data_IF_058616621589
#
_entry.id   IF_058616621589
#
_cell.length_a   1.000
_cell.length_b   1.000
_cell.length_c   1.000
_cell.angle_alpha   90.00
_cell.angle_beta   90.00
_cell.angle_gamma   90.00
#
_symmetry.space_group_name_H-M   'P 1'
#
loop_
_entity.id
_entity.type
_entity.pdbx_description
1 polymer ?
#
# COMPACT_ATOMS: atom_id res chain seq x y z
N UNK A 1 -7.71 24.34 9.75
CA UNK A 1 -8.03 23.34 8.29
C UNK A 1 -9.18 22.91 9.00
N UNK A 2 -10.47 22.59 8.74
CA UNK A 2 -11.70 22.42 8.86
C UNK A 2 -11.17 20.76 8.95
N UNK A 3 -13.13 20.15 9.03
CA UNK A 3 -12.84 18.40 8.74
C UNK A 3 -13.06 17.99 7.08
N UNK A 4 -12.62 17.44 6.90
CA UNK A 4 -12.42 16.76 5.58
C UNK A 4 -14.02 16.37 4.76
N UNK A 5 -13.96 16.74 3.59
CA UNK A 5 -15.49 16.19 3.46
C UNK A 5 -15.85 14.78 2.95
N UNK A 6 -16.96 14.44 3.30
CA UNK A 6 -17.49 12.84 3.02
C UNK A 6 -16.85 12.17 2.48
N UNK A 7 -16.45 12.89 1.16
CA UNK A 7 -15.91 12.12 0.10
C UNK A 7 -14.56 11.85 0.32
N UNK A 8 -13.91 12.96 0.82
CA UNK A 8 -12.09 12.23 1.20
C UNK A 8 -12.34 11.24 2.58
N UNK A 9 -12.97 11.44 3.04
CA UNK A 9 -12.81 10.19 4.21
C UNK A 9 -13.62 8.87 3.84
N UNK A 10 -14.73 8.76 3.06
CA UNK A 10 -14.64 7.44 2.07
C UNK A 10 -13.87 6.97 1.04
N UNK A 11 -13.42 8.09 0.82
CA UNK A 11 -11.44 7.34 -0.11
C UNK A 11 -10.46 7.16 0.66
N UNK A 12 -10.72 7.36 1.86
CA UNK A 12 -9.36 7.12 2.98
C UNK A 12 -9.54 6.20 3.64
N UNK A 13 -10.89 5.55 3.78
CA UNK A 13 -11.50 4.77 4.43
C UNK A 13 -11.38 3.34 3.84
N UNK A 14 -11.41 3.77 2.34
CA UNK A 14 -11.51 2.48 1.68
C UNK A 14 -9.82 2.19 1.29
N UNK A 15 -8.93 3.10 0.81
CA UNK A 15 -7.59 2.84 0.67
C UNK A 15 -6.57 2.36 1.99
N UNK A 16 -7.32 2.49 3.42
CA UNK A 16 -6.71 1.99 4.82
C UNK A 16 -7.26 0.60 4.06
N UNK A 17 -9.10 -0.09 3.99
CA UNK A 17 -9.10 -0.99 3.74
C UNK A 17 -8.22 -1.87 2.66
N UNK A 18 -8.10 -1.60 2.32
CA UNK A 18 -7.00 -1.81 0.63
C UNK A 18 -5.49 -2.53 1.63
N UNK A 19 -4.99 -0.97 1.93
CA UNK A 19 -4.32 -1.26 2.48
C UNK A 19 -3.76 -2.15 3.47
N UNK A 20 -4.53 -2.58 4.75
CA UNK A 20 -4.33 -3.96 5.62
C UNK A 20 -4.49 -5.14 5.08
N UNK A 21 -5.81 -4.97 3.81
CA UNK A 21 -6.12 -5.98 2.60
C UNK A 21 -4.29 -6.83 2.19
N UNK A 22 -3.64 -5.73 1.76
CA UNK A 22 -2.35 -6.40 1.40
C UNK A 22 -1.71 -6.47 2.28
N UNK A 23 -1.71 -5.43 3.39
CA UNK A 23 -0.53 -5.80 4.64
C UNK A 23 -0.62 -6.92 5.14
N UNK A 24 -1.32 -7.76 5.08
CA UNK A 24 -1.54 -8.65 6.03
C UNK A 24 -1.43 -10.15 5.37
N UNK A 25 -0.90 -9.80 3.82
CA UNK A 25 -0.10 -10.58 3.18
C UNK A 25 1.52 -10.62 3.55
N UNK A 26 1.90 -9.22 4.02
CA UNK A 26 3.58 -9.42 3.75
C UNK A 26 4.47 -10.36 4.58
N UNK A 27 4.77 -11.77 4.12
CA UNK A 27 5.31 -12.21 4.85
C UNK A 27 6.38 -13.57 3.88
N UNK A 28 7.23 -13.92 4.45
CA UNK A 28 8.23 -15.01 3.11
C UNK A 28 6.93 -15.82 2.28
N UNK A 29 7.63 -16.43 0.98
CA UNK A 29 6.91 -16.98 -0.06
C UNK A 29 5.88 -16.19 -0.58
N UNK A 30 5.30 -15.15 -0.34
CA UNK A 30 4.33 -14.20 -0.42
C UNK A 30 4.69 -14.24 -2.02
N UNK A 31 4.03 -14.26 -3.14
CA UNK A 31 3.52 -13.50 -4.46
C UNK A 31 3.41 -12.01 -4.51
N UNK A 32 4.59 -11.16 -5.04
CA UNK A 32 3.74 -9.96 -5.06
C UNK A 32 2.87 -9.42 -5.80
N UNK A 33 2.61 -10.17 -6.86
CA UNK A 33 1.60 -10.40 -7.85
C UNK A 33 0.38 -10.37 -7.14
N UNK A 34 0.32 -11.60 -5.87
CA UNK A 34 -0.82 -11.76 -4.74
C UNK A 34 -1.32 -10.77 -4.16
N UNK A 35 -0.14 -10.43 -3.64
CA UNK A 35 -0.52 -9.32 -2.48
C UNK A 35 -1.14 -7.68 -3.27
N UNK A 36 -0.62 -7.41 -4.78
CA UNK A 36 -1.52 -6.57 -5.86
C UNK A 36 -2.98 -6.72 -5.95
N UNK A 37 -3.46 -8.49 -6.28
CA UNK A 37 -4.75 -8.28 -6.41
C UNK A 37 -5.42 -8.47 -5.09
N UNK A 38 -5.12 -9.06 -4.05
CA UNK A 38 -5.82 -8.35 -2.42
C UNK A 38 -6.37 -7.12 -2.49
N UNK A 39 -4.72 -6.12 -2.61
CA UNK A 39 -4.99 -4.72 -2.34
C UNK A 39 -6.36 -3.93 -3.73
N UNK A 40 -5.91 -4.76 -4.68
CA UNK A 40 -6.93 -4.23 -5.96
C UNK A 40 -8.45 -4.33 -5.74
N UNK A 41 -8.35 -6.12 -5.37
CA UNK A 41 -9.90 -6.05 -5.41
C UNK A 41 -10.69 -5.91 -3.61
N UNK A 42 -9.81 -5.55 -2.83
CA UNK A 42 -10.26 -4.57 -1.68
C UNK A 42 -11.10 -3.40 -2.01
N UNK A 43 -10.37 -3.09 -2.89
CA UNK A 43 -11.17 -1.57 -3.26
C UNK A 43 -12.15 -1.72 -3.97
N UNK A 44 -12.16 -2.79 -5.16
CA UNK A 44 -12.82 -3.04 -5.67
C UNK A 44 -14.54 -3.51 -5.14
N UNK A 45 -14.21 -4.11 -4.01
CA UNK A 45 -15.15 -4.39 -3.54
C UNK A 45 -15.93 -3.09 -2.60
N UNK A 46 -15.30 -2.02 -2.72
CA UNK A 46 -15.77 -1.28 -1.74
C UNK A 46 -16.33 -0.26 -2.92
N UNK A 47 -16.75 -0.57 -4.09
CA UNK A 47 -17.49 0.29 -4.87
C UNK A 47 -16.44 1.32 -6.22
N UNK A 48 -15.25 1.28 -5.47
CA UNK A 48 -14.36 1.70 -6.80
C UNK A 48 -13.71 0.99 -7.60
N UNK A 49 -14.24 0.51 -8.26
CA UNK A 49 -13.63 -0.40 -9.21
C UNK A 49 -12.83 -0.35 -10.60
N UNK A 50 -12.90 1.35 -10.83
CA UNK A 50 -11.78 1.82 -11.49
C UNK A 50 -10.69 2.41 -10.70
N UNK A 51 -10.47 1.98 -9.28
CA UNK A 51 -9.51 2.22 -8.94
C UNK A 51 -7.92 1.42 -9.27
N UNK A 52 -7.08 2.07 -9.87
CA UNK A 52 -5.97 1.00 -10.60
C UNK A 52 -4.47 1.68 -10.45
N UNK A 53 -3.23 1.28 -9.88
CA UNK A 53 -1.59 1.60 -9.96
C UNK A 53 -1.12 0.83 -10.66
N UNK A 54 0.16 1.16 -11.04
CA UNK A 54 1.30 0.28 -11.72
C UNK A 54 1.38 -0.97 -10.16
N UNK A 55 1.65 -0.08 -9.34
CA UNK A 55 2.14 -0.76 -8.03
C UNK A 55 1.65 -0.44 -6.84
N UNK A 56 1.32 -1.14 -5.76
CA UNK A 56 1.13 -0.82 -4.27
C UNK A 56 2.45 -1.17 -3.47
N UNK A 57 3.67 -0.75 -4.17
CA UNK A 57 4.82 -1.15 -2.96
C UNK A 57 5.98 -1.24 -3.82
N UNK A 58 7.56 -0.78 -3.62
CA UNK A 58 8.39 -1.15 -4.17
C UNK A 58 9.56 -1.40 -3.44
N UNK A 59 10.44 -2.53 -3.91
CA UNK A 59 11.59 -2.21 -3.06
C UNK A 59 12.91 -0.87 -2.66
N UNK A 60 13.10 -0.98 -1.03
CA UNK A 60 14.06 0.36 -0.80
C UNK A 60 14.84 -0.16 -0.16
N UNK A 61 16.14 0.53 -1.19
CA UNK A 61 17.40 0.09 -1.27
C UNK A 61 18.69 1.00 -0.96
N UNK A 62 19.65 1.50 -2.39
CA UNK A 62 20.80 2.69 -2.10
C UNK A 62 20.51 3.44 -2.75
N UNK A 63 19.14 3.54 -3.59
CA UNK A 63 18.63 4.68 -4.35
C UNK A 63 17.99 6.11 -3.03
N UNK A 64 18.13 6.61 -3.37
CA UNK A 64 17.30 8.10 -2.35
C UNK A 64 16.14 8.85 -3.01
N UNK A 65 16.14 8.01 -4.57
CA UNK A 65 15.82 9.34 -5.45
C UNK A 65 14.90 8.43 -6.72
N UNK A 66 14.81 7.11 -6.57
CA UNK A 66 14.06 6.41 -7.08
C UNK A 66 13.81 5.07 -6.65
N UNK A 67 12.08 4.76 -6.70
CA UNK A 67 11.62 3.49 -6.10
C UNK A 67 12.50 2.12 -7.28
N UNK A 68 12.54 1.32 -6.30
CA UNK A 68 13.43 -0.14 -6.81
C UNK A 68 12.68 -0.81 -7.13
N UNK A 69 12.99 -2.05 -8.01
CA UNK A 69 12.77 -3.42 -7.71
C UNK A 69 12.66 -4.74 -6.91
N UNK A 70 12.26 -5.21 -6.00
CA UNK A 70 10.87 -5.78 -6.37
C UNK A 70 10.28 -4.73 -6.19
N UNK A 71 8.97 -5.15 -7.63
CA UNK A 71 7.65 -4.09 -7.15
C UNK A 71 6.28 -4.96 -6.80
N UNK A 72 5.25 -4.05 -6.13
CA UNK A 72 3.56 -5.03 -5.85
C UNK A 72 2.92 -4.99 -6.43
N UNK A 73 3.40 -5.47 -7.89
CA UNK A 73 2.74 -5.17 -9.46
C UNK A 73 1.74 -6.57 -9.77
N UNK A 74 1.20 -6.08 -10.74
CA UNK A 74 0.20 -7.58 -11.55
C UNK A 74 0.64 -8.22 -12.15
N UNK A 75 2.07 -7.97 -12.44
CA UNK A 75 2.89 -9.21 -13.62
C UNK A 75 4.12 -9.24 -12.64
N UNK A 76 4.34 -9.12 -11.52
CA UNK A 76 5.65 -9.09 -10.89
C UNK A 76 5.78 -11.12 -10.43
N UNK A 77 6.78 -10.84 -10.88
CA UNK A 77 7.34 -12.39 -10.89
C UNK A 77 7.95 -13.18 -9.38
N UNK A 78 8.44 -11.83 -8.80
CA UNK A 78 8.90 -11.98 -7.42
C UNK A 78 8.28 -11.98 -6.40
N UNK A 79 8.81 -13.24 -5.19
CA UNK A 79 8.41 -14.06 -3.91
C UNK A 79 9.42 -12.98 -2.88
N UNK A 80 8.18 -12.95 -1.75
CA UNK A 80 8.85 -12.19 -0.16
C UNK A 80 9.55 -13.21 0.03
N UNK A 81 11.29 -12.91 0.38
CA UNK A 81 12.24 -13.44 0.83
C UNK A 81 12.38 -12.70 2.48
N UNK A 82 12.59 -13.36 3.64
CA UNK A 82 13.20 -12.44 5.06
C UNK A 82 14.49 -11.92 4.49
N UNK A 83 14.07 -10.72 4.72
CA UNK A 83 15.65 -9.49 4.85
C UNK A 83 15.40 -8.34 3.71
N UNK A 84 14.29 -8.99 2.70
CA UNK A 84 13.39 -7.45 1.87
C UNK A 84 13.19 -6.42 2.59
N UNK A 85 13.49 -5.00 2.33
CA UNK A 85 12.79 -4.25 2.80
C UNK A 85 12.29 -3.08 1.64
N UNK A 86 10.66 -2.95 2.14
CA UNK A 86 9.89 -2.78 0.76
C UNK A 86 9.09 -1.21 1.73
N UNK A 87 8.80 -0.22 0.62
CA UNK A 87 7.49 0.36 1.02
C UNK A 87 6.66 0.17 0.82
N UNK A 88 5.00 -0.37 1.16
CA UNK A 88 4.44 -0.79 0.91
C UNK A 88 3.15 0.48 1.06
N UNK A 89 2.36 0.86 -0.25
CA UNK A 89 1.67 2.06 -0.78
C UNK A 89 0.06 1.71 -0.77
N UNK A 90 -0.83 2.30 -0.55
CA UNK A 90 -2.35 2.96 -1.71
C UNK A 90 -2.39 3.85 -1.80
N UNK A 91 -1.53 4.47 -2.57
CA UNK A 91 -2.06 6.24 -3.04
C UNK A 91 -3.16 6.32 -4.13
N UNK A 92 -4.04 7.69 -3.83
CA UNK A 92 -4.80 7.80 -5.07
C UNK A 92 -4.53 9.25 -5.28
N UNK A 93 -5.04 10.23 -6.53
CA UNK A 93 -4.90 10.94 -6.47
C UNK A 93 -5.84 12.00 -7.79
N UNK A 94 -7.43 12.49 -6.97
CA UNK A 94 -8.33 12.53 -7.39
C UNK A 94 -8.73 13.94 -7.73
N UNK A 95 -9.00 14.20 -8.93
CA UNK A 95 -8.80 15.51 -9.55
C UNK A 95 -10.24 16.09 -8.65
N UNK A 96 -9.85 17.48 -8.70
CA UNK A 96 -10.55 18.40 -7.36
C UNK A 96 -10.91 18.12 -5.92
N UNK A 97 -10.52 16.83 -5.63
CA UNK A 97 -10.59 16.27 -4.32
C UNK A 97 -9.55 16.31 -3.43
N UNK A 98 -8.67 15.82 -3.84
CA UNK A 98 -7.00 15.85 -3.68
C UNK A 98 -6.25 14.61 -3.87
N UNK A 99 -5.07 14.83 -3.25
CA UNK A 99 -3.94 13.43 -2.87
C UNK A 99 -4.26 12.85 -1.68
N UNK A 100 -4.23 10.91 -1.56
CA UNK A 100 -4.57 10.39 -0.73
C UNK A 100 -3.13 9.31 -0.46
N UNK A 101 -2.54 9.05 0.37
CA UNK A 101 -1.70 8.01 0.15
C UNK A 101 -1.63 7.55 1.84
N UNK A 102 -1.35 6.17 2.04
CA UNK A 102 -1.01 5.45 3.33
C UNK A 102 0.39 4.12 3.07
N UNK A 103 1.01 4.62 3.82
CA UNK A 103 2.54 4.12 3.25
C UNK A 103 3.06 3.80 4.62
N UNK A 104 4.47 2.34 4.36
CA UNK A 104 4.73 2.28 5.72
C UNK A 104 5.98 1.20 4.71
N UNK A 105 7.01 1.39 5.64
CA UNK A 105 8.29 0.57 4.93
C UNK A 105 8.25 -0.34 6.31
N UNK A 106 8.58 -1.46 5.53
CA UNK A 106 8.48 -3.04 6.13
C UNK A 106 9.72 -3.64 6.08
N UNK A 107 10.25 -4.21 7.18
CA UNK A 107 11.28 -5.29 6.64
C UNK A 107 10.71 -7.02 6.88
N UNK A 108 10.67 -7.47 5.91
CA UNK A 108 9.97 -9.08 5.83
C UNK A 108 10.75 -10.02 6.50
N UNK A 109 10.27 -10.09 7.64
CA UNK A 109 11.47 -10.90 8.72
C UNK A 109 10.81 -12.26 8.32
N UNK A 110 11.65 -13.64 9.17
CA UNK A 110 11.76 -14.92 8.83
C UNK A 110 10.06 -15.46 8.85
N UNK A 111 8.93 -14.91 9.89
CA UNK A 111 8.04 -15.16 9.98
C UNK A 111 6.73 -14.51 10.06
N UNK A 112 7.18 -13.26 9.29
CA UNK A 112 5.99 -12.35 8.84
C UNK A 112 6.74 -10.95 7.91
N UNK A 113 6.53 -9.92 8.68
CA UNK A 113 6.73 -8.71 8.50
C UNK A 113 6.70 -7.43 9.35
N UNK A 114 7.51 -6.28 9.78
CA UNK A 114 7.71 -5.38 10.99
C UNK A 114 8.10 -4.16 9.90
N UNK A 115 7.06 -3.22 11.19
CA UNK A 115 7.24 -1.67 10.35
C UNK A 115 8.31 -0.91 11.09
N UNK A 116 8.85 -0.75 9.85
CA UNK A 116 10.12 0.26 10.45
C UNK A 116 10.12 1.26 11.45
N UNK A 117 9.24 2.17 11.28
CA UNK A 117 8.75 3.61 11.65
C UNK A 117 7.14 3.45 11.57
N UNK A 118 6.41 2.70 12.56
CA UNK A 118 5.30 2.79 12.90
C UNK A 118 4.75 4.29 13.39
N UNK A 119 3.65 4.84 12.30
CA UNK A 119 2.81 5.98 12.64
C UNK A 119 1.26 5.58 12.13
N UNK A 120 0.52 6.33 13.10
CA UNK A 120 -1.08 6.38 12.86
C UNK A 120 -1.40 6.47 11.53
N UNK A 121 -2.57 5.42 10.97
CA UNK A 121 -2.71 5.26 9.82
C UNK A 121 -4.01 6.07 9.64
N UNK A 122 -4.75 6.14 10.75
CA UNK A 122 -6.29 7.11 10.71
C UNK A 122 -5.79 7.99 10.00
N UNK A 123 -7.12 8.92 9.79
CA UNK A 123 -6.89 10.30 8.89
C UNK A 123 -6.84 11.52 10.11
N UNK A 124 -5.88 12.20 10.37
CA UNK A 124 -5.34 13.00 11.69
C UNK A 124 -6.26 14.28 11.20
N UNK A 125 -7.02 15.06 12.07
CA UNK A 125 -7.94 16.47 11.48
C UNK A 125 -7.16 17.38 12.87
N UNK A 126 -6.55 18.37 12.28
CA UNK A 126 -5.83 19.63 12.63
C UNK A 126 -7.01 21.21 12.80
#
# INVERSE_FOLDING_TARGET
LGPPVPAAMKVYDALHRAFDAGFALLRPGMPLAGIYRATSTAMWNQGFETYGRGHFGHGVGASIWSEEWPFVAVDSDAILEPGMVLAFETPWYIEGLGGFIIEDQVLITATGCEVMAPSPREMIFL
#
